data_IF_452061152072
#
_entry.id   IF_452061152072
#
_cell.length_a   1.000
_cell.length_b   1.000
_cell.length_c   1.000
_cell.angle_alpha   90.00
_cell.angle_beta   90.00
_cell.angle_gamma   90.00
#
_symmetry.space_group_name_H-M   'P 1'
#
loop_
_entity.id
_entity.type
_entity.pdbx_description
1 polymer ?
#
# COMPACT_ATOMS: atom_id res chain seq x y z
N UNK A 1 15.99 -45.34 10.16
CA UNK A 1 15.18 -44.42 10.69
C UNK A 1 14.92 -43.46 9.92
N UNK A 2 14.11 -43.29 9.18
CA UNK A 2 13.73 -41.72 7.96
C UNK A 2 13.72 -40.54 9.12
N UNK A 3 14.26 -40.08 9.11
CA UNK A 3 14.95 -38.58 10.17
C UNK A 3 13.61 -37.79 9.29
N UNK A 4 12.86 -37.46 10.38
CA UNK A 4 11.25 -36.31 10.03
C UNK A 4 11.19 -35.44 9.44
N UNK A 5 11.14 -35.05 7.95
CA UNK A 5 11.12 -33.72 7.54
C UNK A 5 11.15 -32.76 8.71
N UNK A 6 11.55 -31.72 8.79
CA UNK A 6 11.28 -30.19 9.49
C UNK A 6 9.87 -30.16 8.86
N UNK A 7 9.36 -29.87 10.54
CA UNK A 7 7.74 -29.03 10.37
C UNK A 7 7.83 -27.60 10.66
N UNK A 8 8.36 -26.92 10.04
CA UNK A 8 8.63 -25.65 10.65
C UNK A 8 6.76 -25.04 10.56
N UNK A 9 6.01 -25.37 9.71
CA UNK A 9 4.71 -24.77 10.18
C UNK A 9 3.95 -25.17 11.10
N UNK A 10 4.11 -26.31 11.58
CA UNK A 10 3.12 -26.98 12.29
C UNK A 10 3.65 -26.93 13.99
N UNK A 11 5.03 -26.63 13.65
CA UNK A 11 6.04 -26.06 15.39
C UNK A 11 5.53 -24.76 15.53
N UNK A 12 5.62 -23.37 14.34
CA UNK A 12 4.74 -22.46 14.67
C UNK A 12 3.25 -22.27 15.12
N UNK A 13 2.52 -23.07 14.55
CA UNK A 13 1.28 -22.99 14.55
C UNK A 13 0.94 -23.75 16.28
N UNK A 14 1.95 -24.75 16.84
CA UNK A 14 1.59 -24.81 17.99
C UNK A 14 2.21 -23.56 19.17
N UNK A 15 3.70 -23.09 19.00
CA UNK A 15 3.88 -22.00 19.75
C UNK A 15 2.65 -20.76 19.50
N UNK A 16 1.93 -20.64 18.72
CA UNK A 16 0.91 -19.15 18.47
C UNK A 16 -0.11 -20.01 19.22
N UNK A 17 -0.70 -21.17 19.13
CA UNK A 17 -1.98 -21.84 20.15
C UNK A 17 -1.50 -21.67 21.32
N UNK A 18 -0.60 -22.33 21.30
CA UNK A 18 -0.14 -22.32 23.04
C UNK A 18 -0.33 -21.08 24.26
N UNK A 19 0.02 -19.60 22.83
CA UNK A 19 0.01 -18.50 23.68
C UNK A 19 -0.98 -17.28 24.10
N UNK A 20 -2.32 -18.09 23.11
CA UNK A 20 -3.60 -17.26 23.38
C UNK A 20 -4.05 -17.75 24.24
N UNK A 21 -5.14 -16.36 24.91
CA UNK A 21 -5.74 -17.23 26.67
C UNK A 21 -7.21 -17.74 26.10
N UNK A 22 -7.18 -18.65 26.75
CA UNK A 22 -8.77 -19.62 26.37
C UNK A 22 -9.84 -18.56 26.63
N UNK A 23 -9.38 -17.79 27.64
CA UNK A 23 -10.61 -16.68 28.32
C UNK A 23 -10.93 -15.70 27.71
N UNK A 24 -10.47 -15.48 26.89
CA UNK A 24 -10.62 -14.32 25.92
C UNK A 24 -11.24 -14.75 24.69
N UNK A 25 -11.29 -15.64 24.27
CA UNK A 25 -11.94 -16.69 23.45
C UNK A 25 -13.25 -17.59 23.22
N UNK A 26 -13.57 -17.45 24.56
CA UNK A 26 -14.70 -17.59 25.12
C UNK A 26 -14.80 -19.36 25.51
N UNK A 27 -13.50 -19.70 25.97
CA UNK A 27 -13.58 -21.14 26.14
C UNK A 27 -13.47 -21.09 27.92
N UNK A 28 -13.65 -21.48 28.64
CA UNK A 28 -13.93 -22.25 30.08
C UNK A 28 -12.33 -22.11 30.48
N UNK A 29 -12.29 -21.74 32.02
CA UNK A 29 -11.07 -21.31 32.67
C UNK A 29 -10.56 -22.71 33.14
N UNK A 30 -11.63 -23.61 32.89
CA UNK A 30 -11.17 -25.28 33.97
C UNK A 30 -9.91 -25.86 33.78
N UNK A 31 -9.69 -26.88 34.66
CA UNK A 31 -8.42 -27.39 34.47
C UNK A 31 -8.08 -27.95 33.05
N UNK A 32 -6.79 -26.88 33.11
CA UNK A 32 -6.34 -27.52 31.28
C UNK A 32 -4.99 -28.37 31.35
N UNK A 33 -4.68 -29.25 30.88
CA UNK A 33 -3.60 -29.85 31.02
C UNK A 33 -2.37 -29.37 29.24
N UNK A 34 -3.17 -28.57 28.48
CA UNK A 34 -2.55 -27.71 27.66
C UNK A 34 -2.26 -26.05 27.80
N UNK A 35 -1.22 -25.30 27.90
CA UNK A 35 -1.41 -24.12 27.98
C UNK A 35 -2.00 -23.39 26.79
N UNK A 36 -2.96 -22.75 26.86
CA UNK A 36 -3.61 -22.01 25.78
C UNK A 36 -4.73 -22.84 25.33
N UNK A 37 -4.70 -22.20 23.47
CA UNK A 37 -5.89 -22.81 22.94
C UNK A 37 -5.40 -24.22 23.08
N UNK A 38 -6.57 -25.43 22.61
CA UNK A 38 -6.54 -27.39 22.36
C UNK A 38 -6.69 -27.15 20.69
N UNK A 39 -6.05 -27.99 20.35
CA UNK A 39 -6.33 -28.28 18.69
C UNK A 39 -7.94 -28.07 18.34
N UNK A 40 -8.55 -28.72 19.08
CA UNK A 40 -10.20 -29.16 18.59
C UNK A 40 -10.79 -27.15 18.17
N UNK A 41 -9.86 -26.25 19.99
CA UNK A 41 -10.79 -24.99 19.81
C UNK A 41 -10.24 -24.11 18.65
N UNK A 42 -9.16 -24.64 18.14
CA UNK A 42 -8.64 -23.85 16.72
C UNK A 42 -9.13 -24.22 15.80
N UNK A 43 -9.39 -25.20 15.23
CA UNK A 43 -9.84 -26.25 14.11
C UNK A 43 -12.18 -26.07 14.03
N UNK A 44 -12.20 -25.34 15.17
CA UNK A 44 -13.45 -25.13 15.72
C UNK A 44 -13.62 -23.75 14.91
N UNK A 45 -12.70 -22.93 15.41
CA UNK A 45 -12.96 -21.19 14.95
C UNK A 45 -12.03 -21.44 13.61
N UNK A 46 -11.29 -21.98 13.08
CA UNK A 46 -11.22 -21.93 11.86
C UNK A 46 -12.15 -22.62 10.79
N UNK A 47 -12.96 -23.82 11.33
CA UNK A 47 -14.05 -24.26 10.56
C UNK A 47 -12.99 -24.98 9.65
N UNK A 48 -12.26 -26.32 10.50
CA UNK A 48 -11.77 -27.10 9.88
C UNK A 48 -11.60 -28.36 10.58
N UNK A 49 -11.86 -29.39 10.19
CA UNK A 49 -11.60 -31.01 11.10
C UNK A 49 -10.11 -30.81 12.16
N UNK A 50 -10.99 -31.01 13.42
CA UNK A 50 -9.58 -31.36 14.79
C UNK A 50 -8.51 -32.19 14.59
N UNK A 51 -8.81 -33.38 13.54
CA UNK A 51 -8.13 -34.05 13.03
C UNK A 51 -7.11 -33.87 12.16
N UNK A 52 -7.46 -33.27 11.00
CA UNK A 52 -6.76 -32.39 10.18
C UNK A 52 -5.66 -31.54 10.75
N UNK A 53 -6.23 -30.53 11.62
CA UNK A 53 -5.18 -29.60 12.15
C UNK A 53 -4.00 -30.29 13.21
N UNK A 54 -4.80 -31.59 13.27
CA UNK A 54 -3.83 -31.86 14.56
C UNK A 54 -2.58 -32.74 13.76
N UNK A 55 -2.80 -33.00 12.11
CA UNK A 55 -2.35 -33.62 11.23
C UNK A 55 -1.27 -32.33 10.67
N UNK A 56 -1.77 -31.78 10.09
CA UNK A 56 -1.22 -30.21 10.40
C UNK A 56 0.19 -29.90 10.72
N UNK A 57 -0.17 -29.93 12.57
CA UNK A 57 1.00 -29.73 13.95
C UNK A 57 2.39 -30.87 13.44
N UNK A 58 1.65 -32.03 13.45
CA UNK A 58 2.27 -33.70 13.00
C UNK A 58 3.52 -33.56 12.12
N UNK A 59 2.74 -32.50 10.80
CA UNK A 59 3.54 -32.60 10.02
C UNK A 59 3.12 -34.04 9.11
N UNK A 60 1.82 -34.17 8.81
CA UNK A 60 1.13 -34.73 8.17
C UNK A 60 -0.04 -34.31 7.35
N UNK A 61 -0.26 -35.33 6.19
CA UNK A 61 -1.42 -34.74 5.71
C UNK A 61 -1.67 -33.72 4.47
N UNK A 62 -0.24 -33.54 4.14
CA UNK A 62 0.01 -32.67 2.58
C UNK A 62 0.23 -31.19 2.89
N UNK A 63 0.37 -30.14 2.24
CA UNK A 63 0.29 -28.82 1.83
C UNK A 63 -1.02 -28.16 2.27
N UNK A 64 -0.93 -27.35 3.02
CA UNK A 64 -2.56 -26.15 3.42
C UNK A 64 -3.18 -25.99 2.42
N UNK A 65 -3.92 -25.40 1.53
CA UNK A 65 -4.77 -24.77 0.88
C UNK A 65 -4.40 -23.48 1.58
N UNK A 66 -4.93 -22.21 0.39
CA UNK A 66 -4.49 -20.69 1.32
C UNK A 66 -5.60 -20.44 2.10
N UNK A 67 -7.17 -20.83 1.74
CA UNK A 67 -8.28 -20.77 2.05
C UNK A 67 -8.38 -20.92 3.39
N UNK A 68 -7.51 -22.27 3.58
CA UNK A 68 -7.15 -23.15 4.83
C UNK A 68 -6.69 -22.04 6.15
N UNK A 69 -4.99 -21.28 5.30
CA UNK A 69 -4.75 -20.93 6.51
C UNK A 69 -4.59 -19.35 6.62
N UNK A 70 -5.60 -18.85 5.66
CA UNK A 70 -6.28 -17.65 5.98
C UNK A 70 -7.31 -17.91 7.30
N UNK A 71 -8.38 -18.91 7.22
CA UNK A 71 -8.76 -19.31 8.19
C UNK A 71 -7.80 -19.59 9.60
N UNK A 72 -7.26 -20.06 9.45
CA UNK A 72 -6.18 -20.53 10.73
C UNK A 72 -5.56 -19.37 11.39
N UNK A 73 -4.97 -18.11 10.14
CA UNK A 73 -4.62 -16.82 10.98
C UNK A 73 -6.23 -15.82 11.70
N UNK A 74 -7.15 -16.10 11.09
CA UNK A 74 -8.40 -15.33 11.50
C UNK A 74 -8.73 -16.21 13.28
N UNK A 75 -8.77 -17.74 13.08
CA UNK A 75 -8.61 -18.88 13.98
C UNK A 75 -7.72 -18.12 15.09
N UNK A 76 -6.84 -18.03 14.82
CA UNK A 76 -5.74 -17.62 15.94
C UNK A 76 -5.49 -16.05 16.34
N UNK A 77 -5.88 -15.12 15.14
CA UNK A 77 -6.15 -13.89 15.28
C UNK A 77 -5.00 -13.55 15.18
N UNK A 78 -3.91 -14.02 14.26
CA UNK A 78 -2.71 -13.52 13.65
C UNK A 78 -2.92 -12.16 13.12
N UNK A 79 -1.53 -11.46 13.20
CA UNK A 79 -1.16 -10.16 12.68
C UNK A 79 -1.03 -10.34 11.33
N UNK A 80 -0.70 -9.37 10.33
CA UNK A 80 -0.70 -9.57 9.44
C UNK A 80 0.91 -10.47 8.80
N UNK A 81 1.88 -9.72 9.59
CA UNK A 81 3.17 -10.22 9.50
C UNK A 81 2.94 -11.88 9.54
N UNK A 82 2.47 -12.32 11.20
CA UNK A 82 2.23 -13.52 11.56
C UNK A 82 1.81 -14.73 10.27
N UNK A 83 0.09 -13.75 9.50
CA UNK A 83 -0.63 -14.19 8.74
C UNK A 83 0.67 -14.85 7.13
N UNK A 84 1.48 -13.59 6.84
CA UNK A 84 2.40 -13.33 5.89
C UNK A 84 3.65 -14.70 6.26
N UNK A 85 3.99 -15.09 7.22
CA UNK A 85 4.74 -15.99 7.72
C UNK A 85 4.36 -17.40 7.59
N UNK A 86 2.91 -17.62 8.50
CA UNK A 86 2.39 -18.99 7.93
C UNK A 86 2.25 -19.31 6.40
N UNK A 87 1.97 -18.23 5.65
CA UNK A 87 1.89 -18.41 4.50
C UNK A 87 3.39 -19.29 3.68
N UNK A 88 4.44 -18.02 4.00
CA UNK A 88 5.36 -18.29 3.38
C UNK A 88 6.01 -19.62 4.04
N UNK A 89 6.13 -20.24 5.48
CA UNK A 89 5.99 -21.58 5.46
C UNK A 89 4.84 -22.39 5.39
N UNK A 90 4.09 -22.42 4.75
CA UNK A 90 3.11 -23.59 4.27
C UNK A 90 2.72 -23.88 2.95
N UNK A 91 3.21 -22.64 1.81
CA UNK A 91 2.97 -22.76 0.65
C UNK A 91 4.23 -22.12 0.44
N UNK A 92 5.43 -21.71 0.68
CA UNK A 92 6.40 -21.43 0.06
C UNK A 92 6.12 -19.35 -0.85
N UNK A 93 4.97 -19.20 -0.78
CA UNK A 93 4.92 -17.73 -1.25
C UNK A 93 4.07 -17.13 -0.35
N UNK A 94 3.61 -15.51 -0.43
CA UNK A 94 3.03 -14.64 0.43
C UNK A 94 1.56 -14.64 0.12
N UNK A 95 0.78 -14.67 0.88
CA UNK A 95 -1.18 -14.57 0.62
C UNK A 95 -1.02 -13.44 -0.38
N UNK A 96 -2.02 -13.66 -1.68
CA UNK A 96 -2.49 -12.64 -2.15
C UNK A 96 -2.90 -11.22 -1.78
N UNK A 97 -2.29 -10.36 -2.20
CA UNK A 97 -2.91 -8.98 -1.66
C UNK A 97 -4.23 -8.80 -1.84
N UNK A 98 -4.63 -8.19 -1.16
CA UNK A 98 -6.14 -7.58 -1.47
C UNK A 98 -6.50 -6.23 -1.20
N UNK A 99 -6.58 -4.98 -1.58
CA UNK A 99 -6.74 -3.81 -1.32
C UNK A 99 -7.92 -3.64 -0.18
N UNK A 100 -7.31 -2.61 0.47
CA UNK A 100 -8.43 -2.04 1.79
C UNK A 100 -7.68 -0.46 1.27
N UNK A 101 -9.58 0.02 1.29
CA UNK A 101 -9.07 1.09 1.17
C UNK A 101 -8.73 2.34 2.75
N UNK A 102 -8.19 3.22 2.42
CA UNK A 102 -7.01 3.73 3.55
C UNK A 102 -8.19 5.50 3.47
N UNK A 103 -8.44 5.83 4.98
CA UNK A 103 -8.54 7.23 4.68
C UNK A 103 -7.88 8.24 5.28
N UNK A 104 -6.51 7.85 5.91
CA UNK A 104 -5.15 8.81 6.06
C UNK A 104 -3.84 8.06 6.26
N UNK A 105 -3.34 9.15 7.02
CA UNK A 105 -2.27 8.21 7.46
C UNK A 105 -1.49 8.63 9.19
N UNK A 106 -0.54 8.17 9.61
CA UNK A 106 -0.90 7.77 11.43
C UNK A 106 -0.34 9.28 11.52
N UNK A 107 -0.31 9.99 12.77
CA UNK A 107 0.13 11.19 13.00
C UNK A 107 1.67 10.81 12.93
N UNK A 108 2.12 9.85 12.61
CA UNK A 108 3.44 9.92 12.98
C UNK A 108 3.97 10.02 11.58
N UNK A 109 3.50 9.51 10.57
CA UNK A 109 4.11 9.69 9.40
C UNK A 109 3.53 11.15 8.93
N UNK A 110 2.58 11.59 8.92
CA UNK A 110 2.67 12.86 8.91
C UNK A 110 4.02 13.56 9.39
N UNK A 111 4.12 13.61 10.41
CA UNK A 111 5.64 14.45 10.95
C UNK A 111 6.58 14.03 10.01
N UNK A 112 6.75 13.09 9.58
CA UNK A 112 8.20 12.60 8.59
C UNK A 112 7.41 13.86 7.54
N UNK A 113 6.70 13.92 7.14
CA UNK A 113 6.22 14.69 5.79
C UNK A 113 6.72 15.67 6.06
N UNK A 114 5.98 16.87 7.36
CA UNK A 114 6.31 18.00 7.96
C UNK A 114 7.68 18.41 8.09
N UNK A 115 8.61 17.38 8.70
CA UNK A 115 10.23 17.70 8.74
C UNK A 115 10.82 17.78 7.56
N UNK A 116 10.00 17.53 5.75
CA UNK A 116 10.88 17.93 4.95
C UNK A 116 10.29 19.48 4.36
N UNK A 117 10.98 20.05 4.55
CA UNK A 117 10.44 21.13 4.86
C UNK A 117 10.56 21.53 3.19
N UNK A 118 12.37 21.35 2.24
CA UNK A 118 12.52 21.67 1.50
C UNK A 118 12.38 20.14 0.41
N UNK A 119 11.33 19.63 0.50
CA UNK A 119 11.62 18.59 -0.22
C UNK A 119 9.80 18.46 -0.26
N UNK A 120 9.27 18.71 -1.06
CA UNK A 120 7.61 18.26 -1.48
C UNK A 120 7.10 16.75 -1.33
N UNK A 121 6.81 16.41 -0.54
CA UNK A 121 5.88 14.71 -0.49
C UNK A 121 5.30 14.60 -0.05
N UNK A 122 4.76 13.61 -0.76
CA UNK A 122 2.91 13.50 -0.60
C UNK A 122 2.85 11.65 -0.61
N UNK A 123 1.84 11.46 0.46
CA UNK A 123 1.38 9.75 0.47
C UNK A 123 0.28 9.45 -0.47
N UNK A 124 0.30 8.52 -1.17
CA UNK A 124 -0.86 8.30 -1.76
C UNK A 124 -1.12 6.69 -1.74
N UNK A 125 -2.62 6.24 -1.83
CA UNK A 125 -2.94 5.10 -1.91
C UNK A 125 -2.32 4.20 -3.42
N UNK A 126 -3.05 3.23 -3.60
CA UNK A 126 -2.48 2.38 -4.74
C UNK A 126 -3.59 2.44 -6.12
N UNK A 127 -4.18 3.77 -5.82
CA UNK A 127 -5.83 3.93 -6.44
C UNK A 127 -5.14 5.48 -6.39
N UNK A 128 -3.88 5.93 -6.45
CA UNK A 128 -3.70 7.36 -6.38
C UNK A 128 -3.88 8.88 -6.04
N UNK A 129 -5.21 7.94 -4.98
CA UNK A 129 -5.12 8.94 -4.05
C UNK A 129 -4.96 9.72 -2.88
N UNK A 130 -4.39 10.87 -2.61
CA UNK A 130 -3.11 11.65 -2.05
C UNK A 130 -4.11 11.34 -0.88
N UNK A 131 -3.85 10.90 0.39
CA UNK A 131 -3.83 11.03 1.52
C UNK A 131 -3.27 11.54 2.63
N UNK A 132 -2.31 11.88 2.43
CA UNK A 132 -1.01 12.86 2.97
C UNK A 132 0.10 13.54 2.57
N UNK A 133 0.10 15.15 2.61
CA UNK A 133 0.70 15.66 1.85
C UNK A 133 1.81 16.81 2.84
N UNK A 134 2.94 17.08 2.61
CA UNK A 134 3.67 18.68 3.23
C UNK A 134 3.04 19.83 3.11
N UNK A 135 3.65 20.66 3.66
CA UNK A 135 3.61 22.55 2.96
C UNK A 135 4.17 22.99 1.92
N UNK A 136 5.30 21.75 1.18
CA UNK A 136 5.64 22.29 0.45
C UNK A 136 5.10 21.33 -1.19
N UNK A 137 4.39 20.37 -0.27
CA UNK A 137 3.58 20.09 -1.55
C UNK A 137 1.92 20.58 -1.66
N UNK A 138 1.75 21.01 -0.93
CA UNK A 138 0.52 21.75 -0.99
C UNK A 138 0.77 23.13 -2.04
N UNK A 139 1.86 23.91 -1.45
CA UNK A 139 2.49 25.19 -2.21
C UNK A 139 2.96 24.97 -3.48
N UNK A 140 3.94 23.67 -4.21
CA UNK A 140 4.22 23.32 -5.39
C UNK A 140 3.56 22.26 -6.14
N UNK A 141 2.78 21.57 -5.28
CA UNK A 141 1.57 20.87 -6.55
C UNK A 141 0.86 21.22 -6.57
N UNK A 142 -0.39 21.01 -5.53
CA UNK A 142 -1.64 21.65 -5.46
C UNK A 142 -1.88 21.38 -4.03
N UNK A 143 -2.86 22.32 -3.69
CA UNK A 143 -3.50 22.49 -2.26
C UNK A 143 -4.34 21.32 -2.09
N UNK A 144 -4.26 20.40 -1.65
CA UNK A 144 -5.32 19.22 -1.84
C UNK A 144 -5.94 19.20 -0.39
N UNK A 145 -5.95 20.56 0.42
CA UNK A 145 -6.92 20.20 1.52
C UNK A 145 -7.89 21.66 1.16
N UNK A 146 -7.92 22.04 -0.34
CA UNK A 146 -8.78 23.04 -1.05
C UNK A 146 -9.59 22.02 -1.79
N UNK A 147 -9.56 20.81 -1.86
CA UNK A 147 -10.61 19.93 -2.70
C UNK A 147 -11.27 18.85 -1.81
N UNK A 148 -12.34 18.38 -2.30
CA UNK A 148 -12.65 17.46 -1.61
C UNK A 148 -12.14 15.89 -1.59
N UNK A 149 -12.51 15.06 -0.71
CA UNK A 149 -11.03 13.73 -0.62
C UNK A 149 -11.54 13.21 -2.21
N UNK A 150 -12.87 12.65 -2.90
CA UNK A 150 -12.78 12.66 -4.09
C UNK A 150 -11.57 13.19 -5.62
N UNK A 151 -11.73 14.50 -5.07
CA UNK A 151 -11.03 14.98 -6.23
C UNK A 151 -9.49 15.31 -5.75
N UNK A 152 -9.35 14.29 -4.69
CA UNK A 152 -7.49 14.41 -4.46
C UNK A 152 -6.79 13.04 -4.93
N UNK A 153 -7.50 12.89 -5.67
CA UNK A 153 -6.89 11.83 -7.12
C UNK A 153 -5.58 12.44 -8.14
N UNK A 154 -4.45 11.98 -8.12
CA UNK A 154 -3.23 12.09 -8.98
C UNK A 154 -3.87 12.47 -10.73
N UNK A 155 -4.52 10.91 -10.83
CA UNK A 155 -4.33 10.46 -12.48
C UNK A 155 -5.87 11.78 -12.75
N UNK A 156 -6.84 11.74 -12.06
CA UNK A 156 -8.14 12.82 -12.13
C UNK A 156 -7.82 14.33 -12.26
N UNK A 157 -6.43 14.65 -11.35
CA UNK A 157 -6.59 15.80 -11.48
C UNK A 157 -5.17 16.34 -12.70
N UNK A 158 -4.41 15.21 -13.34
CA UNK A 158 -3.41 15.33 -14.24
C UNK A 158 -4.46 15.33 -15.97
N UNK A 159 -5.68 14.47 -15.85
CA UNK A 159 -5.90 14.05 -16.67
C UNK A 159 -7.29 14.75 -17.04
N UNK A 160 -8.03 15.14 -16.23
CA UNK A 160 -9.00 16.08 -15.64
C UNK A 160 -8.81 17.44 -16.22
N UNK A 161 -7.96 17.88 -16.13
CA UNK A 161 -7.63 19.69 -15.61
C UNK A 161 -6.32 20.12 -16.55
N UNK A 162 -6.83 20.76 -17.97
CA UNK A 162 -5.83 21.61 -18.53
C UNK A 162 -4.78 23.03 -17.70
N UNK A 163 -5.39 22.82 -16.81
CA UNK A 163 -4.28 23.86 -16.27
C UNK A 163 -3.38 22.98 -15.73
N UNK A 164 -3.83 22.17 -15.38
CA UNK A 164 -2.43 21.12 -14.20
C UNK A 164 -1.68 20.76 -15.82
N UNK A 165 -2.50 20.25 -16.75
CA UNK A 165 -1.65 20.21 -17.83
C UNK A 165 -0.33 21.27 -18.91
N UNK A 166 -0.82 22.34 -18.75
CA UNK A 166 -0.34 23.56 -19.32
C UNK A 166 0.69 24.13 -17.78
N UNK A 167 0.41 23.84 -16.45
CA UNK A 167 1.68 23.69 -15.73
C UNK A 167 3.33 22.36 -15.45
N UNK A 168 2.59 21.59 -16.58
CA UNK A 168 4.06 20.62 -16.87
C UNK A 168 4.67 20.76 -18.06
N UNK A 169 5.69 20.84 -18.24
CA UNK A 169 6.81 20.96 -19.51
C UNK A 169 6.71 19.97 -20.27
N UNK A 170 6.92 18.96 -19.18
CA UNK A 170 6.94 17.31 -20.05
C UNK A 170 6.25 16.62 -19.63
N UNK A 171 4.67 17.62 -19.84
CA UNK A 171 3.38 16.54 -19.34
C UNK A 171 3.45 15.21 -20.08
N UNK A 172 3.72 15.04 -21.62
CA UNK A 172 3.73 13.53 -22.34
C UNK A 172 4.54 12.52 -21.20
N UNK A 173 5.95 12.99 -20.78
CA UNK A 173 6.48 11.62 -19.83
C UNK A 173 6.61 11.85 -18.89
N UNK A 174 5.58 12.64 -17.90
CA UNK A 174 4.72 12.21 -16.97
C UNK A 174 3.97 11.35 -16.96
N UNK A 175 2.70 11.74 -18.06
CA UNK A 175 1.66 10.70 -17.84
C UNK A 175 1.66 9.13 -18.67
N UNK A 176 2.86 9.60 -19.17
CA UNK A 176 3.25 7.87 -19.65
C UNK A 176 3.82 7.02 -18.35
N UNK A 177 4.50 8.42 -17.65
CA UNK A 177 5.41 7.39 -16.38
C UNK A 177 3.81 7.30 -15.23
N UNK A 178 2.83 7.77 -15.20
CA UNK A 178 1.97 7.78 -13.97
C UNK A 178 0.66 6.93 -14.68
N UNK A 179 0.47 6.91 -15.72
CA UNK A 179 -0.23 5.71 -16.38
C UNK A 179 0.53 4.67 -16.05
N UNK A 180 1.59 4.06 -16.10
CA UNK A 180 2.61 2.53 -16.04
C UNK A 180 2.51 2.45 -14.73
N UNK A 181 2.81 3.28 -13.88
CA UNK A 181 3.44 3.35 -12.63
C UNK A 181 1.69 2.83 -11.34
N UNK A 182 0.73 3.32 -12.02
CA UNK A 182 -0.79 3.28 -11.70
C UNK A 182 -1.03 1.87 -11.90
N UNK A 183 -0.89 1.24 -13.35
CA UNK A 183 -1.08 0.09 -13.56
C UNK A 183 -0.20 -1.11 -12.76
N UNK A 184 1.19 -0.64 -12.78
CA UNK A 184 2.06 -1.42 -11.49
C UNK A 184 1.60 -1.73 -10.24
N UNK A 185 0.93 -0.68 -9.01
CA UNK A 185 0.10 -0.08 -8.19
C UNK A 185 -1.05 -0.67 -7.89
N UNK A 186 -1.90 -0.71 -9.14
CA UNK A 186 -3.21 -1.58 -8.79
C UNK A 186 -2.68 -3.30 -8.71
N UNK A 187 -2.29 -3.90 -9.43
CA UNK A 187 -1.51 -4.93 -9.58
C UNK A 187 -1.08 -5.67 -8.25
N UNK A 188 0.14 -4.29 -8.00
CA UNK A 188 1.02 -4.87 -6.37
C UNK A 188 -0.55 -4.80 -5.10
N UNK A 189 -1.37 -3.66 -5.50
CA UNK A 189 -2.49 -3.85 -4.46
C UNK A 189 -2.99 -5.00 -4.19
N UNK A 190 -3.37 -5.86 -5.36
CA UNK A 190 -4.59 -7.18 -5.82
C UNK A 190 -5.74 -6.13 -6.18
N UNK A 191 -5.08 -4.84 -6.13
CA UNK A 191 -6.55 -3.74 -7.23
C UNK A 191 -7.12 -4.51 -8.61
N UNK A 192 -6.57 -4.77 -8.76
CA UNK A 192 -6.22 -4.82 -10.84
C UNK A 192 -7.84 -5.13 -11.52
N UNK A 193 -8.31 -6.16 -10.47
CA UNK A 193 -9.37 -6.96 -11.21
C UNK A 193 -10.47 -6.06 -10.45
N UNK A 194 -10.45 -4.96 -9.47
CA UNK A 194 -11.63 -4.39 -8.84
C UNK A 194 -12.08 -3.57 -9.45
N UNK A 195 -13.95 -3.40 -9.03
CA UNK A 195 -14.38 -2.36 -9.73
C UNK A 195 -14.14 -1.14 -9.31
N UNK A 196 -13.49 -0.99 -8.36
CA UNK A 196 -13.02 0.98 -8.49
C UNK A 196 -12.13 1.21 -9.50
N UNK A 197 -11.09 0.20 -9.57
CA UNK A 197 -9.78 0.18 -10.78
C UNK A 197 -10.60 0.40 -12.24
N UNK A 198 -11.61 -0.42 -12.32
CA UNK A 198 -12.23 -0.17 -13.67
C UNK A 198 -13.04 0.83 -13.87
N UNK A 199 -13.92 1.35 -12.77
CA UNK A 199 -14.56 2.57 -12.84
C UNK A 199 -13.69 3.91 -12.83
N UNK A 200 -12.43 3.69 -12.24
CA UNK A 200 -11.45 5.13 -12.59
C UNK A 200 -11.23 4.90 -13.96
N UNK A 201 -10.72 3.80 -14.33
CA UNK A 201 -10.16 3.74 -15.70
C UNK A 201 -11.26 4.00 -16.45
N UNK A 202 -12.47 3.86 -16.79
CA UNK A 202 -13.31 4.15 -17.82
C UNK A 202 -14.20 5.44 -17.50
N UNK A 203 -13.89 6.37 -16.00
CA UNK A 203 -13.93 7.45 -16.19
C UNK A 203 -13.02 8.44 -16.79
N UNK A 204 -11.71 8.22 -16.81
CA UNK A 204 -10.42 8.82 -17.32
C UNK A 204 -10.28 8.98 -18.41
N UNK A 205 -10.86 7.46 -19.12
CA UNK A 205 -10.73 7.02 -20.66
C UNK A 205 -11.91 7.90 -21.38
N UNK A 206 -12.69 8.20 -20.41
CA UNK A 206 -13.66 9.08 -21.09
C UNK A 206 -13.52 10.68 -21.04
N UNK A 207 -12.57 11.43 -20.31
CA UNK A 207 -12.70 12.42 -20.59
C UNK A 207 -11.28 13.17 -21.14
N UNK A 208 -10.33 12.15 -21.12
CA UNK A 208 -8.78 12.49 -22.11
C UNK A 208 -8.39 11.13 -22.72
N UNK A 209 -8.61 11.35 -24.37
CA UNK A 209 -8.47 10.37 -25.30
C UNK A 209 -7.03 10.35 -25.08
N UNK A 210 -5.70 10.80 -24.46
CA UNK A 210 -4.12 10.43 -24.01
C UNK A 210 -4.38 9.25 -23.20
N UNK A 211 -5.47 9.24 -21.64
CA UNK A 211 -5.46 8.67 -21.03
C UNK A 211 -5.85 6.77 -21.78
N UNK A 212 -6.48 7.01 -22.44
CA UNK A 212 -7.35 5.78 -22.88
C UNK A 212 -6.06 5.62 -24.08
N UNK A 213 -5.63 6.37 -25.06
CA UNK A 213 -4.06 6.09 -25.39
C UNK A 213 -2.92 4.92 -24.95
N UNK A 214 -2.67 5.69 -23.64
CA UNK A 214 -1.61 5.53 -22.72
C UNK A 214 -2.15 3.60 -21.83
N UNK A 215 -3.13 4.21 -21.56
CA UNK A 215 -3.93 2.73 -21.01
C UNK A 215 -3.94 1.36 -21.76
N UNK A 216 -4.23 1.86 -23.11
CA UNK A 216 -4.23 0.42 -23.83
C UNK A 216 -2.89 -0.03 -24.53
N UNK A 217 -1.90 0.52 -24.12
CA UNK A 217 -0.54 0.82 -24.56
C UNK A 217 -0.13 -0.50 -23.38
N UNK A 218 -0.66 -0.47 -22.59
CA UNK A 218 -0.47 -1.40 -21.30
C UNK A 218 0.98 -1.61 -20.98
N UNK A 219 1.96 -0.28 -20.83
CA UNK A 219 3.08 -0.07 -20.38
C UNK A 219 2.85 -0.46 -18.98
N UNK A 220 3.98 -1.19 -18.15
CA UNK A 220 4.07 -1.42 -17.00
C UNK A 220 5.50 -0.48 -16.45
N UNK A 221 5.43 0.38 -15.42
CA UNK A 221 7.16 1.06 -15.09
C UNK A 221 6.80 0.55 -13.74
N UNK A 222 8.04 -0.31 -13.37
CA UNK A 222 8.38 0.25 -11.97
C UNK A 222 9.03 0.92 -11.65
N UNK A 223 8.55 1.75 -10.29
CA UNK A 223 8.87 2.67 -9.40
C UNK A 223 10.33 3.23 -9.88
N UNK A 224 10.39 4.38 -10.54
CA UNK A 224 11.03 5.26 -11.40
C UNK A 224 11.49 6.14 -10.31
N UNK A 225 13.12 7.19 -10.88
CA UNK A 225 12.65 8.34 -10.60
C UNK A 225 12.97 8.96 -11.89
N UNK A 226 13.05 10.30 -12.05
CA UNK A 226 12.77 11.16 -13.07
C UNK A 226 12.25 12.86 -12.64
N UNK A 227 12.58 13.59 -13.40
CA UNK A 227 12.52 14.75 -13.46
C UNK A 227 11.34 15.46 -13.87
N UNK A 228 10.49 16.00 -12.68
CA UNK A 228 9.59 17.39 -13.21
C UNK A 228 9.12 18.35 -12.96
N UNK A 229 9.60 19.07 -14.60
CA UNK A 229 9.13 20.62 -14.48
C UNK A 229 7.93 21.14 -14.35
N UNK A 230 8.01 21.91 -13.41
CA UNK A 230 6.67 22.86 -13.36
C UNK A 230 7.08 24.53 -13.62
N UNK A 231 5.94 24.59 -14.30
CA UNK A 231 5.54 25.96 -14.18
C UNK A 231 4.98 26.21 -12.73
N UNK A 232 5.88 27.45 -11.80
CA UNK A 232 4.36 27.87 -10.60
C UNK A 232 4.41 29.38 -11.14
N UNK A 233 3.54 30.12 -11.22
CA UNK A 233 2.86 31.11 -11.04
C UNK A 233 3.70 32.36 -10.64
N UNK A 234 4.03 32.18 -9.33
CA UNK A 234 5.08 32.59 -8.50
C UNK A 234 6.39 32.73 -8.13
N UNK A 235 6.51 31.07 -8.95
CA UNK A 235 7.97 30.86 -8.57
C UNK A 235 8.95 30.94 -10.08
N UNK A 236 8.09 30.88 -11.04
CA UNK A 236 8.72 30.47 -12.80
C UNK A 236 8.69 28.88 -12.80
N UNK A 237 9.92 28.20 -13.88
CA UNK A 237 9.95 27.06 -13.61
C UNK A 237 11.14 26.55 -12.54
N UNK A 238 10.41 25.24 -11.75
CA UNK A 238 10.99 24.59 -11.00
C UNK A 238 11.17 23.42 -11.47
N UNK A 239 12.42 22.94 -11.64
CA UNK A 239 12.86 21.60 -11.87
C UNK A 239 13.60 20.47 -10.58
N UNK A 240 12.49 19.54 -10.55
CA UNK A 240 11.96 19.02 -9.15
C UNK A 240 12.29 17.03 -9.81
N UNK A 241 13.46 16.92 -9.28
CA UNK A 241 13.52 15.29 -9.10
C UNK A 241 12.46 14.25 -8.19
N UNK A 242 11.84 13.57 -8.46
CA UNK A 242 11.45 12.66 -7.89
C UNK A 242 11.43 11.21 -7.59
N UNK A 243 11.71 10.42 -6.12
CA UNK A 243 11.11 9.61 -6.29
C UNK A 243 10.34 8.67 -5.03
N UNK A 244 10.09 7.51 -5.26
CA UNK A 244 8.62 6.96 -4.83
C UNK A 244 9.27 5.80 -4.32
N UNK A 245 8.79 5.55 -2.79
CA UNK A 245 9.19 4.94 -1.43
C UNK A 245 8.05 4.15 -0.96
N UNK A 246 8.11 2.88 -0.98
CA UNK A 246 7.04 2.07 -0.16
C UNK A 246 6.91 2.31 1.54
N UNK A 247 5.63 2.42 2.15
CA UNK A 247 5.75 2.28 3.28
C UNK A 247 5.34 1.27 4.42
N UNK A 248 6.98 1.41 4.96
CA UNK A 248 6.74 -0.07 5.38
C UNK A 248 5.41 -0.48 6.32
N UNK A 249 4.53 -1.62 6.45
CA UNK A 249 4.06 -1.98 7.29
C UNK A 249 2.45 -1.81 6.48
N UNK A 250 2.69 -0.22 5.60
CA UNK A 250 1.39 -0.01 5.17
C UNK A 250 1.35 -0.44 3.47
N UNK A 251 1.24 -1.55 3.27
CA UNK A 251 1.80 -1.72 1.45
C UNK A 251 0.79 -1.26 0.97
N UNK A 252 -0.52 -0.55 1.33
CA UNK A 252 -1.38 0.18 0.72
C UNK A 252 -0.94 1.25 0.36
N UNK A 253 -0.22 1.67 1.24
CA UNK A 253 0.34 3.15 0.88
C UNK A 253 1.69 3.23 -0.28
N UNK A 254 1.85 4.25 -1.10
CA UNK A 254 3.14 4.92 -1.77
C UNK A 254 3.49 6.30 -1.00
N UNK A 255 4.85 6.68 -0.63
CA UNK A 255 4.93 7.54 -0.54
C UNK A 255 6.17 8.29 -1.78
N UNK A 256 5.70 9.30 -2.41
CA UNK A 256 6.61 10.09 -3.97
C UNK A 256 6.91 11.27 -3.01
N UNK A 257 8.32 11.45 -2.99
CA UNK A 257 9.39 12.87 -2.18
C UNK A 257 9.98 13.63 -3.85
N UNK A 258 9.99 15.01 -4.11
CA UNK A 258 10.33 15.74 -4.51
C UNK A 258 11.82 16.24 -4.41
N UNK A 259 12.85 16.25 -4.88
CA UNK A 259 13.80 17.19 -4.16
C UNK A 259 14.15 18.49 -5.55
N UNK A 260 14.63 19.77 -5.07
CA UNK A 260 15.01 20.25 -6.32
C UNK A 260 16.25 19.73 -6.93
N UNK A 261 16.36 19.80 -8.32
CA UNK A 261 17.83 19.38 -9.13
C UNK A 261 19.02 20.35 -9.05
N UNK A 262 18.79 22.08 -8.61
CA UNK A 262 19.65 22.55 -8.53
C UNK A 262 19.74 23.48 -7.01
N UNK A 263 20.68 23.88 -6.53
CA UNK A 263 20.45 24.94 -5.86
C UNK A 263 20.04 26.24 -5.80
N UNK A 264 19.77 26.73 -7.14
CA UNK A 264 18.98 27.65 -7.86
C UNK A 264 17.17 27.12 -7.49
N UNK A 265 17.28 25.86 -7.60
CA UNK A 265 15.36 25.26 -7.39
C UNK A 265 15.32 25.46 -5.96
N UNK A 266 16.11 25.14 -5.15
CA UNK A 266 16.12 24.67 -3.80
C UNK A 266 15.71 26.11 -3.22
N UNK A 267 16.93 27.45 -3.82
CA UNK A 267 16.35 28.75 -3.65
C UNK A 267 14.84 29.22 -4.15
N UNK A 268 14.51 28.63 -4.87
CA UNK A 268 13.38 29.67 -5.74
C UNK A 268 11.86 28.88 -4.87
N UNK A 269 12.05 27.57 -4.46
CA UNK A 269 11.52 26.78 -3.64
C UNK A 269 11.33 27.81 -2.30
N UNK A 270 12.02 27.66 -1.76
CA UNK A 270 12.39 28.77 -0.44
C UNK A 270 11.99 29.94 -0.29
N UNK A 271 12.18 30.71 -1.47
CA UNK A 271 11.70 32.05 -1.96
C UNK A 271 9.86 31.93 -1.44
N UNK A 272 9.70 30.61 -2.33
CA UNK A 272 7.92 30.34 -2.57
C UNK A 272 7.24 29.81 -1.18
N UNK A 273 8.24 28.91 -0.09
CA UNK A 273 7.87 29.18 1.38
C UNK A 273 7.24 30.33 1.96
N UNK A 274 8.17 30.83 1.94
CA UNK A 274 8.21 32.04 2.85
C UNK A 274 7.62 32.90 2.22
N UNK A 275 6.97 33.43 1.05
CA UNK A 275 6.70 34.29 0.87
C UNK A 275 4.79 34.24 1.46
N UNK A 276 4.63 32.90 1.78
CA UNK A 276 3.05 32.47 2.13
C UNK A 276 3.26 32.13 3.65
N UNK A 277 3.85 33.02 4.32
CA UNK A 277 3.92 32.61 6.09
C UNK A 277 2.81 33.59 6.38
N UNK A 278 2.38 34.62 5.93
CA UNK A 278 1.39 35.32 5.93
C UNK A 278 0.33 35.04 5.48
#
# INVERSE_FOLDING_TARGET
>A
MAGKAPNPLGTYLRDRRTRLDPVAFGFGAGRRRTPGLRREEVASRANISPTWYTWLEQGRGGAPSADVLDRIAKGLMLTEPEREHIYMLGLGRLPEARYLPVDGISPRLQRVLDGMVLSPAIIKTAMWDVVGWNRAAALLLTDYAKLPREGRNILRLMFGSNHVRARNEDWDGIARYVVGAFRADVARAGANNSTATAELVAELSRVSPEFEALWRGNDVVAHTEGVKRIHHPDAGLLAMEFSSFAVEGRPELGMIIYNPVSPADAERLRVLLDSRED
#
